data_IF_132479289422
#
_entry.id   IF_132479289422
#
_cell.length_a   1.000
_cell.length_b   1.000
_cell.length_c   1.000
_cell.angle_alpha   90.00
_cell.angle_beta   90.00
_cell.angle_gamma   90.00
#
_symmetry.space_group_name_H-M   'P 1'
#
loop_
_entity.id
_entity.type
_entity.pdbx_description
1 polymer ?
#
# COMPACT_ATOMS: atom_id res chain seq x y z
N UNK A 1 -2.23 11.26 47.94
CA UNK A 1 -0.90 11.00 47.86
C UNK A 1 -0.86 9.16 48.01
N UNK A 2 -1.38 8.85 46.63
CA UNK A 2 -1.19 7.44 46.23
C UNK A 2 -0.29 7.45 44.69
N UNK A 3 0.75 6.48 44.84
CA UNK A 3 1.73 6.94 43.93
C UNK A 3 0.85 5.94 42.75
N UNK A 4 1.03 6.29 41.47
CA UNK A 4 0.90 6.03 39.96
C UNK A 4 2.40 4.87 40.15
N UNK A 5 1.65 3.50 40.35
CA UNK A 5 2.86 2.69 39.69
C UNK A 5 2.79 2.57 37.96
N UNK A 6 3.55 3.23 37.44
CA UNK A 6 4.28 2.89 36.28
C UNK A 6 4.69 2.11 35.38
N UNK A 7 3.71 1.02 35.27
CA UNK A 7 3.90 -0.89 34.67
C UNK A 7 4.45 -0.04 32.96
N UNK A 8 5.92 0.39 32.74
CA UNK A 8 6.65 -0.21 31.45
C UNK A 8 6.50 -1.46 31.30
N UNK A 9 6.44 -1.81 30.38
CA UNK A 9 5.94 -3.09 30.13
C UNK A 9 6.89 -3.41 29.02
N UNK A 10 8.16 -3.61 29.14
CA UNK A 10 9.83 -4.11 28.74
C UNK A 10 9.29 -4.89 27.32
N UNK A 11 9.23 -4.17 26.30
CA UNK A 11 9.66 -4.77 25.29
C UNK A 11 10.27 -5.74 24.74
N UNK A 12 11.78 -5.94 24.95
CA UNK A 12 12.55 -7.32 25.13
C UNK A 12 11.85 -8.97 25.12
N UNK A 13 10.83 -8.97 26.57
CA UNK A 13 10.88 -9.86 26.93
C UNK A 13 9.72 -11.09 26.20
N UNK A 14 8.70 -10.42 25.22
CA UNK A 14 7.70 -10.94 24.35
C UNK A 14 8.13 -11.55 23.73
N UNK A 15 9.19 -11.22 22.34
CA UNK A 15 9.86 -12.24 21.42
C UNK A 15 10.59 -13.19 22.07
N UNK A 16 11.05 -13.30 22.92
CA UNK A 16 12.09 -14.42 23.18
C UNK A 16 10.99 -15.76 23.76
N UNK A 17 9.56 -15.45 24.13
CA UNK A 17 8.88 -16.41 24.48
C UNK A 17 8.29 -17.27 23.87
N UNK A 18 7.70 -16.71 22.47
CA UNK A 18 6.76 -16.63 21.81
C UNK A 18 7.54 -17.63 20.61
N UNK A 19 9.21 -17.09 20.67
CA UNK A 19 9.88 -18.35 19.72
C UNK A 19 9.63 -19.69 20.56
N UNK A 20 9.44 -20.05 22.11
CA UNK A 20 9.43 -21.36 22.62
C UNK A 20 7.92 -21.99 22.54
N UNK A 21 7.23 -21.44 22.04
CA UNK A 21 5.65 -21.73 22.33
C UNK A 21 5.90 -23.33 21.59
N UNK A 22 5.03 -24.14 22.15
CA UNK A 22 4.52 -25.44 22.05
C UNK A 22 4.09 -25.84 20.27
N UNK A 23 4.25 -26.67 19.89
CA UNK A 23 3.88 -27.34 18.60
C UNK A 23 2.08 -26.87 18.88
N UNK A 24 1.19 -27.38 19.56
CA UNK A 24 -0.23 -27.62 20.04
C UNK A 24 -0.54 -25.71 20.11
N UNK A 25 -0.23 -24.59 20.42
CA UNK A 25 -0.19 -23.36 20.66
C UNK A 25 0.11 -22.93 19.33
N UNK A 26 1.19 -23.39 18.52
CA UNK A 26 1.17 -22.75 17.54
C UNK A 26 0.25 -23.37 16.40
N UNK A 27 0.00 -23.95 16.70
CA UNK A 27 -1.07 -24.63 15.67
C UNK A 27 -2.39 -24.04 16.08
N UNK A 28 -3.10 -23.77 17.57
CA UNK A 28 -4.04 -22.92 17.88
C UNK A 28 -4.03 -21.64 16.94
N UNK A 29 -2.55 -21.23 17.33
CA UNK A 29 -2.47 -19.26 16.33
C UNK A 29 -2.67 -19.50 15.25
N UNK A 30 -2.25 -20.55 14.47
CA UNK A 30 -2.18 -20.75 13.08
C UNK A 30 -4.09 -21.02 12.86
N UNK A 31 -4.87 -21.78 13.74
CA UNK A 31 -6.18 -21.60 13.12
C UNK A 31 -6.79 -20.64 13.41
N UNK A 32 -6.67 -19.85 14.42
CA UNK A 32 -6.65 -18.76 15.39
C UNK A 32 -6.75 -17.31 13.51
N UNK A 33 -5.48 -17.76 12.80
CA UNK A 33 -5.38 -16.86 11.89
C UNK A 33 -6.33 -17.04 10.57
N UNK A 34 -6.78 -18.30 10.47
CA UNK A 34 -7.44 -18.62 9.57
C UNK A 34 -9.25 -18.09 9.47
N UNK A 35 -9.78 -17.86 11.05
CA UNK A 35 -11.06 -17.71 11.21
C UNK A 35 -11.28 -15.89 10.59
N UNK A 36 -11.92 -15.66 10.02
CA UNK A 36 -12.45 -13.97 9.93
C UNK A 36 -13.44 -13.72 10.76
N UNK A 37 -12.94 -12.39 11.42
CA UNK A 37 -14.10 -11.62 11.91
C UNK A 37 -14.50 -10.44 11.20
N UNK A 38 -15.47 -9.81 11.66
CA UNK A 38 -16.51 -8.63 11.54
C UNK A 38 -15.81 -7.66 11.99
N UNK A 39 -15.06 -6.61 11.60
CA UNK A 39 -14.99 -5.50 12.61
C UNK A 39 -15.80 -4.62 11.62
N UNK A 40 -16.62 -3.17 12.36
CA UNK A 40 -16.99 -2.16 11.98
C UNK A 40 -16.03 -1.32 10.94
N UNK A 41 -16.34 -1.12 9.30
CA UNK A 41 -15.85 0.01 8.54
C UNK A 41 -16.78 0.86 8.10
N UNK A 42 -15.83 2.01 8.01
CA UNK A 42 -16.49 2.85 8.07
C UNK A 42 -16.59 3.14 5.91
N UNK A 43 -16.17 2.51 5.85
CA UNK A 43 -15.58 2.57 4.65
C UNK A 43 -15.95 1.55 3.47
N UNK A 44 -15.90 0.73 3.93
CA UNK A 44 -16.99 -0.56 3.15
C UNK A 44 -18.06 -0.57 3.19
N UNK A 45 -19.06 -1.00 2.24
CA UNK A 45 -20.41 -1.45 1.97
C UNK A 45 -20.15 -2.67 1.94
N UNK A 46 -21.04 -3.30 2.78
CA UNK A 46 -21.86 -2.91 4.01
C UNK A 46 -21.03 -1.95 4.98
N UNK A 47 -21.27 -1.42 5.96
CA UNK A 47 -19.76 -0.86 7.29
C UNK A 47 -19.61 -1.84 8.04
N UNK A 48 -19.16 -3.18 7.35
CA UNK A 48 -18.01 -4.12 8.15
C UNK A 48 -17.70 -4.43 7.10
N UNK A 49 -16.39 -5.03 7.39
CA UNK A 49 -14.73 -6.03 6.58
C UNK A 49 -14.61 -7.13 7.69
N UNK A 50 -14.35 -8.15 6.94
CA UNK A 50 -14.16 -9.29 7.41
C UNK A 50 -12.67 -9.50 7.12
N UNK A 51 -11.77 -9.38 8.02
CA UNK A 51 -10.68 -9.74 8.63
C UNK A 51 -9.90 -10.87 9.02
N UNK A 52 -8.99 -11.46 9.06
CA UNK A 52 -8.44 -12.26 10.49
C UNK A 52 -7.83 -11.57 11.07
N UNK A 53 -7.27 -12.31 12.28
CA UNK A 53 -6.89 -11.39 13.41
C UNK A 53 -5.06 -11.30 12.83
N UNK A 54 -5.08 -11.97 11.76
CA UNK A 54 -3.35 -11.83 11.45
C UNK A 54 -3.60 -10.29 10.54
N UNK A 55 -4.35 -10.39 9.46
CA UNK A 55 -4.65 -9.67 8.84
C UNK A 55 -4.97 -7.85 9.65
N UNK A 56 -5.57 -7.79 10.78
CA UNK A 56 -5.74 -6.69 11.35
C UNK A 56 -4.12 -6.62 12.29
N UNK A 57 -3.43 -7.61 12.96
CA UNK A 57 -2.77 -7.08 12.98
C UNK A 57 -1.09 -6.37 11.95
N UNK A 58 -1.40 -6.83 11.09
CA UNK A 58 -1.12 -6.20 9.67
C UNK A 58 -1.27 -4.54 9.54
N UNK A 59 -2.85 -4.62 9.56
CA UNK A 59 -3.42 -3.23 9.57
C UNK A 59 -2.91 -2.02 10.21
N UNK A 60 -2.71 -2.72 11.34
CA UNK A 60 -2.69 -1.88 12.99
C UNK A 60 -0.97 -1.87 13.24
N UNK A 61 -0.40 -2.47 11.94
CA UNK A 61 1.47 -2.13 12.41
C UNK A 61 2.03 -3.01 13.75
N UNK A 62 1.26 -3.65 14.31
CA UNK A 62 1.64 -4.63 14.92
C UNK A 62 2.96 -5.00 15.12
N UNK A 63 4.27 -5.24 14.56
CA UNK A 63 5.15 -5.94 13.88
C UNK A 63 5.37 -7.33 14.58
N UNK A 64 5.50 -7.07 16.26
CA UNK A 64 5.57 -8.78 16.88
C UNK A 64 4.80 -9.60 16.83
N UNK A 65 3.47 -8.90 16.82
CA UNK A 65 1.95 -10.20 17.13
C UNK A 65 2.67 -10.57 15.26
N UNK A 66 2.70 -9.82 14.16
CA UNK A 66 2.70 -10.27 13.01
C UNK A 66 3.89 -11.33 13.37
N UNK A 67 4.86 -11.24 13.68
CA UNK A 67 6.14 -12.00 13.32
C UNK A 67 5.93 -13.19 14.44
N UNK A 68 5.49 -13.37 15.56
CA UNK A 68 4.57 -14.18 16.13
C UNK A 68 4.00 -14.95 15.51
N UNK A 69 2.92 -14.41 14.53
CA UNK A 69 1.88 -15.50 13.45
C UNK A 69 2.51 -16.02 12.40
N UNK A 70 3.55 -15.78 11.94
CA UNK A 70 4.41 -15.93 11.06
C UNK A 70 5.23 -17.20 11.32
N UNK A 71 5.54 -16.97 12.82
CA UNK A 71 6.77 -18.20 13.34
C UNK A 71 5.91 -19.35 13.54
N UNK A 72 5.29 -19.46 14.20
CA UNK A 72 3.77 -20.28 14.19
C UNK A 72 3.60 -20.99 12.91
N UNK A 73 3.38 -20.51 11.77
CA UNK A 73 3.36 -20.87 10.31
C UNK A 73 2.37 -20.49 9.70
N UNK A 74 2.08 -19.29 10.11
CA UNK A 74 0.74 -18.70 9.34
C UNK A 74 1.45 -18.28 7.99
N UNK A 75 0.31 -18.49 7.11
CA UNK A 75 0.61 -18.27 5.51
C UNK A 75 0.78 -16.89 5.28
N UNK A 76 2.14 -16.03 5.03
CA UNK A 76 2.29 -14.57 5.01
C UNK A 76 1.40 -14.06 3.94
N UNK A 77 0.95 -14.73 2.44
CA UNK A 77 0.01 -14.21 1.97
C UNK A 77 -1.34 -14.79 2.16
N UNK A 78 -1.68 -14.14 3.28
CA UNK A 78 -3.51 -13.70 3.93
C UNK A 78 -4.18 -13.12 2.89
N UNK A 79 -4.67 -13.59 1.67
CA UNK A 79 -6.31 -12.51 1.35
C UNK A 79 -7.46 -12.70 1.92
N UNK A 80 -8.12 -12.29 2.06
CA UNK A 80 -9.96 -12.52 2.48
C UNK A 80 -10.61 -11.40 1.58
N UNK A 81 -12.06 -11.90 1.15
CA UNK A 81 -12.88 -11.65 0.54
C UNK A 81 -13.36 -10.47 1.54
N UNK A 82 -12.76 -9.18 1.53
CA UNK A 82 -13.52 -8.12 2.07
C UNK A 82 -14.87 -7.75 1.83
N UNK A 83 -15.91 -7.69 2.65
CA UNK A 83 -16.99 -7.46 2.40
C UNK A 83 -17.99 -8.34 1.59
N UNK A 84 -19.10 -7.73 0.72
CA UNK A 84 -20.19 -8.75 -0.14
C UNK A 84 -18.88 -7.81 -1.69
N UNK A 85 -18.01 -7.11 -1.85
CA UNK A 85 -18.29 -7.02 -3.07
C UNK A 85 -16.37 -7.24 -3.38
N UNK A 86 -16.03 -7.83 -4.32
CA UNK A 86 -14.76 -7.97 -5.07
C UNK A 86 -13.96 -6.91 -4.79
N UNK A 87 -14.11 -5.83 -5.21
CA UNK A 87 -13.41 -4.27 -4.68
C UNK A 87 -13.68 -4.18 -3.49
N UNK A 88 -13.03 -5.42 -2.03
CA UNK A 88 -12.59 -5.07 -0.80
C UNK A 88 -11.56 -6.02 -0.56
N UNK A 89 -11.29 -6.73 -1.69
CA UNK A 89 -9.99 -7.82 -1.18
C UNK A 89 -8.98 -6.88 -1.13
N UNK A 90 -8.05 -7.43 0.12
CA UNK A 90 -7.15 -6.75 0.46
C UNK A 90 -6.14 -8.47 1.07
N UNK A 91 -4.92 -8.26 0.80
CA UNK A 91 -3.64 -9.42 1.60
C UNK A 91 -3.51 -8.77 2.53
N UNK A 92 -2.68 -9.38 3.25
CA UNK A 92 -2.32 -8.92 4.85
C UNK A 92 -0.77 -7.73 4.10
N UNK A 93 -0.08 -8.03 3.26
CA UNK A 93 1.12 -6.94 2.33
C UNK A 93 0.29 -5.87 2.09
N UNK A 94 -0.61 -5.48 1.71
CA UNK A 94 -1.58 -4.25 1.99
C UNK A 94 -2.10 -3.81 3.08
N UNK A 95 -2.68 -4.53 4.22
CA UNK A 95 -3.03 -3.79 5.45
C UNK A 95 -1.68 -3.19 5.75
N UNK A 96 -0.54 -4.49 5.79
CA UNK A 96 0.66 -3.11 6.07
C UNK A 96 0.79 -2.51 5.64
N UNK A 97 0.99 -1.72 4.36
CA UNK A 97 1.47 -0.97 3.55
C UNK A 97 0.73 0.16 3.78
N UNK A 98 -0.63 -0.11 4.38
CA UNK A 98 -1.65 1.34 4.84
C UNK A 98 -1.22 1.45 6.25
N UNK A 99 -0.88 0.25 6.90
CA UNK A 99 -0.59 1.08 8.88
C UNK A 99 0.97 1.87 8.81
N UNK A 100 1.41 1.58 7.27
CA UNK A 100 2.70 2.77 7.56
C UNK A 100 3.69 2.76 8.36
N UNK A 101 3.51 1.28 9.05
CA UNK A 101 4.54 0.72 9.80
C UNK A 101 5.93 0.07 8.79
N UNK A 102 6.43 0.78 8.78
CA UNK A 102 7.74 0.19 8.37
C UNK A 102 7.78 -0.72 8.63
N UNK A 103 8.28 -1.35 9.91
CA UNK A 103 8.54 -2.39 10.72
C UNK A 103 7.97 -3.74 10.21
N UNK A 104 6.63 -3.30 10.28
CA UNK A 104 5.81 -4.26 9.99
C UNK A 104 5.98 -4.87 8.36
N UNK A 105 5.64 -3.99 7.19
CA UNK A 105 5.84 -3.99 6.17
C UNK A 105 7.83 -4.74 6.15
N UNK A 106 8.93 -4.58 6.36
CA UNK A 106 9.95 -5.27 6.58
C UNK A 106 9.93 -6.51 7.07
N UNK A 107 9.10 -6.89 7.95
CA UNK A 107 9.18 -8.27 8.56
C UNK A 107 7.79 -9.07 7.64
N UNK A 108 6.74 -9.12 6.99
CA UNK A 108 6.41 -9.43 5.51
C UNK A 108 7.30 -9.52 4.40
N UNK A 109 7.97 -8.75 3.99
CA UNK A 109 9.22 -8.67 3.34
C UNK A 109 10.09 -9.54 2.90
N UNK A 110 10.68 -9.68 4.07
CA UNK A 110 12.08 -10.67 4.71
C UNK A 110 11.01 -11.87 4.93
N UNK A 111 9.69 -12.37 5.01
CA UNK A 111 8.87 -13.58 4.89
C UNK A 111 7.93 -14.03 3.84
N UNK A 112 8.65 -13.37 2.78
CA UNK A 112 8.34 -13.36 1.12
C UNK A 112 7.31 -13.08 0.77
N UNK A 113 6.32 -12.26 1.36
CA UNK A 113 5.26 -11.13 0.78
C UNK A 113 5.43 -10.69 -0.37
N UNK A 114 4.07 -11.06 -1.04
CA UNK A 114 3.86 -10.62 -2.71
C UNK A 114 3.92 -9.36 -2.66
N UNK A 115 4.56 -8.63 -3.58
CA UNK A 115 4.77 -7.20 -3.48
C UNK A 115 3.40 -6.72 -4.50
N UNK A 116 3.07 -7.57 -5.44
CA UNK A 116 2.57 -6.93 -6.71
C UNK A 116 1.05 -7.83 -6.81
N UNK A 117 0.49 -8.07 -5.54
CA UNK A 117 -0.71 -8.07 -5.29
C UNK A 117 -1.36 -7.07 -5.29
N UNK A 118 -2.36 -6.69 -6.23
CA UNK A 118 -3.23 -5.66 -5.40
C UNK A 118 -4.74 -5.90 -4.84
N UNK A 119 -5.29 -4.54 -4.77
CA UNK A 119 -6.56 -4.98 -3.72
C UNK A 119 -7.61 -3.40 -4.72
N UNK A 120 -8.16 -3.47 -3.41
CA UNK A 120 -9.01 -2.04 -4.27
C UNK A 120 -9.61 -1.34 -2.96
N UNK A 121 -9.84 -0.21 -3.10
CA UNK A 121 -10.14 1.39 -2.24
C UNK A 121 -11.24 1.96 -2.76
N UNK A 122 -12.46 2.44 -1.65
CA UNK A 122 -13.15 2.59 -2.18
C UNK A 122 -12.93 4.58 -2.22
N UNK A 123 -13.37 4.88 -3.42
CA UNK A 123 -12.43 6.45 -3.15
C UNK A 123 -12.74 7.39 -1.98
N UNK A 124 -14.04 7.15 -1.10
CA UNK A 124 -14.31 7.93 0.37
C UNK A 124 -13.42 7.62 1.29
N UNK A 125 -12.65 6.24 1.24
CA UNK A 125 -11.47 5.87 2.32
C UNK A 125 -10.48 6.35 1.84
N UNK A 126 -10.08 6.29 0.64
CA UNK A 126 -8.46 7.03 0.16
C UNK A 126 -8.99 8.40 0.41
N UNK A 127 -9.98 9.17 0.13
CA UNK A 127 -10.13 10.82 0.86
C UNK A 127 -9.83 11.17 2.21
N UNK A 128 -10.45 9.93 3.14
CA UNK A 128 -10.00 10.04 4.03
C UNK A 128 -8.97 9.67 4.96
N UNK A 129 -8.02 9.14 4.68
CA UNK A 129 -6.76 8.55 4.85
C UNK A 129 -5.72 9.62 4.05
N UNK A 130 -6.06 9.79 2.91
CA UNK A 130 -4.72 10.54 1.87
C UNK A 130 -6.00 12.02 2.27
N UNK A 131 -5.89 13.22 3.04
CA UNK A 131 -6.49 14.36 3.40
C UNK A 131 -5.59 15.24 1.88
N UNK A 132 -4.56 15.05 1.37
CA UNK A 132 -3.86 15.73 -0.06
C UNK A 132 -4.61 15.48 -1.04
N UNK A 133 -5.24 14.48 -1.24
CA UNK A 133 -6.48 13.56 -2.53
C UNK A 133 -7.41 14.91 -2.37
N UNK A 134 -7.20 16.09 -2.64
CA UNK A 134 -8.05 17.19 -2.86
C UNK A 134 -9.13 16.13 -3.82
N UNK A 135 -10.50 15.96 -3.05
CA UNK A 135 -11.24 15.62 -3.93
C UNK A 135 -12.08 16.17 -5.08
N UNK A 136 -11.34 17.55 -5.42
CA UNK A 136 -11.34 18.78 -6.16
C UNK A 136 -11.49 18.23 -7.86
N UNK A 137 -11.03 17.24 -8.53
CA UNK A 137 -10.99 17.00 -9.58
C UNK A 137 -12.05 15.86 -10.08
N UNK A 138 -13.52 16.44 -9.20
CA UNK A 138 -14.68 15.35 -9.59
C UNK A 138 -14.88 14.00 -9.51
N UNK A 139 -16.33 13.70 -8.89
CA UNK A 139 -17.38 12.42 -8.93
C UNK A 139 -17.61 12.38 -10.44
N UNK A 140 -17.18 12.83 -11.23
CA UNK A 140 -17.55 12.86 -12.90
C UNK A 140 -16.17 11.86 -13.31
N UNK A 141 -15.22 12.32 -13.03
CA UNK A 141 -13.65 11.86 -14.09
C UNK A 141 -13.02 10.04 -13.59
N UNK A 142 -13.37 9.98 -11.97
CA UNK A 142 -12.81 8.68 -11.09
C UNK A 142 -13.91 7.97 -10.56
N UNK A 143 -14.14 6.83 -10.93
CA UNK A 143 -15.25 5.92 -10.51
C UNK A 143 -15.11 6.09 -9.09
N UNK A 144 -16.00 5.69 -8.60
CA UNK A 144 -16.65 5.29 -7.07
C UNK A 144 -15.57 4.51 -6.47
N UNK A 145 -14.98 3.34 -6.61
CA UNK A 145 -13.83 2.71 -6.20
C UNK A 145 -12.31 2.67 -7.09
N UNK A 146 -11.52 2.37 -6.52
CA UNK A 146 -10.30 2.34 -6.79
C UNK A 146 -9.56 0.71 -7.05
N UNK A 147 -10.03 0.04 -8.16
CA UNK A 147 -9.08 -0.88 -7.97
C UNK A 147 -8.19 -1.39 -8.97
N UNK A 148 -7.71 -2.59 -8.62
CA UNK A 148 -6.03 -2.63 -8.77
C UNK A 148 -4.83 -1.78 -8.38
N UNK A 149 -5.29 -1.05 -7.16
CA UNK A 149 -4.40 -0.80 -6.25
C UNK A 149 -3.30 -1.35 -5.73
N UNK A 150 -1.99 -1.44 -6.06
CA UNK A 150 -1.00 -2.20 -5.92
C UNK A 150 -0.48 -1.48 -4.68
N UNK A 151 0.24 -2.33 -3.80
CA UNK A 151 1.40 -1.53 -2.76
C UNK A 151 2.42 -0.03 -3.05
N UNK A 152 2.97 -0.09 -4.12
CA UNK A 152 3.83 0.91 -4.95
C UNK A 152 2.86 2.19 -4.78
N UNK A 153 1.35 1.72 -5.25
CA UNK A 153 0.49 3.15 -5.06
C UNK A 153 0.46 3.75 -3.69
N UNK A 154 0.60 2.57 -2.81
CA UNK A 154 0.36 3.41 -1.49
C UNK A 154 1.99 3.85 -0.90
N UNK A 155 2.95 3.67 -1.48
CA UNK A 155 4.24 4.33 -1.00
C UNK A 155 4.13 5.64 -1.76
N UNK A 156 4.05 5.78 -3.12
CA UNK A 156 3.61 6.99 -4.05
C UNK A 156 2.41 8.16 -3.57
N UNK A 157 1.36 7.26 -2.76
CA UNK A 157 0.56 8.41 -2.17
C UNK A 157 1.07 9.21 -0.85
N UNK A 158 1.87 8.36 0.27
CA UNK A 158 2.15 8.15 1.11
C UNK A 158 3.12 9.44 1.22
N UNK A 159 3.97 9.02 0.13
CA UNK A 159 5.24 9.70 -0.21
C UNK A 159 6.83 9.00 0.34
N UNK A 160 6.06 7.78 0.66
CA UNK A 160 7.36 6.67 1.26
C UNK A 160 8.84 6.59 0.12
N UNK A 161 9.28 7.13 0.33
CA UNK A 161 10.36 6.60 -0.57
C UNK A 161 11.14 5.47 -0.26
N UNK A 162 11.58 5.40 1.11
CA UNK A 162 11.92 4.05 1.31
C UNK A 162 11.00 3.09 1.16
N UNK A 163 9.73 2.48 1.22
CA UNK A 163 8.93 1.92 0.41
C UNK A 163 8.54 1.92 -0.48
N UNK A 164 8.86 2.87 -1.45
CA UNK A 164 9.12 2.85 -2.77
C UNK A 164 10.46 1.99 -3.32
N UNK A 165 11.50 1.86 -2.89
CA UNK A 165 12.83 1.72 -3.18
C UNK A 165 12.65 0.11 -2.67
N UNK A 166 11.66 -0.47 -2.28
CA UNK A 166 12.02 -1.78 -1.63
C UNK A 166 10.57 -2.50 -2.50
N UNK A 167 9.89 -1.49 -3.28
CA UNK A 167 8.82 -2.38 -4.18
C UNK A 167 8.81 -2.11 -5.45
N UNK A 168 9.41 -1.22 -5.89
CA UNK A 168 9.75 -0.72 -7.89
C UNK A 168 10.63 -1.97 -8.17
N UNK A 169 10.10 -2.46 -9.31
CA UNK A 169 10.87 -3.51 -10.05
C UNK A 169 11.21 -3.28 -11.61
N UNK A 170 11.47 -3.83 -12.35
CA UNK A 170 11.17 -3.82 -13.30
C UNK A 170 9.81 -3.75 -14.33
N UNK A 171 9.03 -4.50 -13.83
CA UNK A 171 7.87 -4.67 -14.12
C UNK A 171 7.04 -3.81 -13.45
N UNK A 172 7.24 -2.50 -12.81
CA UNK A 172 6.39 -1.55 -12.30
C UNK A 172 5.57 -0.98 -13.17
N UNK A 173 5.39 -0.98 -14.48
CA UNK A 173 4.89 -0.43 -15.54
C UNK A 173 3.81 -1.18 -16.07
N UNK A 174 3.32 -2.44 -15.69
CA UNK A 174 2.23 -3.56 -15.56
C UNK A 174 1.30 -3.25 -14.91
N UNK A 175 1.57 -2.38 -13.18
CA UNK A 175 0.81 -2.20 -12.08
C UNK A 175 0.27 -1.21 -12.64
N UNK A 176 -1.05 -1.14 -13.12
CA UNK A 176 -1.87 -0.06 -13.78
C UNK A 176 -3.24 -0.13 -12.76
N UNK A 177 -3.54 0.43 -12.68
CA UNK A 177 -5.30 1.26 -11.99
C UNK A 177 -6.50 0.27 -12.93
N UNK A 178 -7.55 -0.07 -12.61
CA UNK A 178 -8.34 -0.18 -12.99
C UNK A 178 -8.87 0.97 -14.47
N UNK A 179 -8.22 2.21 -13.85
CA UNK A 179 -8.69 3.76 -15.06
C UNK A 179 -7.29 3.84 -15.84
N UNK A 180 -6.28 2.61 -16.02
CA UNK A 180 -5.31 3.00 -16.95
C UNK A 180 -4.18 3.99 -16.00
N UNK A 181 -3.91 3.78 -15.32
CA UNK A 181 -3.16 5.09 -14.22
C UNK A 181 -2.05 4.03 -13.65
N UNK A 182 -0.72 4.14 -14.43
CA UNK A 182 0.71 3.58 -14.26
C UNK A 182 1.24 4.82 -13.00
N UNK A 183 1.88 3.80 -11.84
CA UNK A 183 3.00 4.41 -11.17
C UNK A 183 3.08 5.78 -11.02
N UNK A 184 3.68 6.32 -12.44
CA UNK A 184 3.57 8.22 -12.87
C UNK A 184 3.05 9.04 -12.44
N UNK A 185 1.47 8.37 -12.93
CA UNK A 185 0.75 9.09 -13.11
C UNK A 185 -0.13 9.52 -11.48
N UNK A 186 -0.10 8.69 -10.63
CA UNK A 186 0.03 8.48 -8.89
C UNK A 186 0.60 9.51 -8.18
N UNK A 187 1.76 9.25 -9.99
CA UNK A 187 2.66 10.51 -8.84
C UNK A 187 2.63 11.95 -8.94
N UNK A 188 2.21 12.14 -10.40
CA UNK A 188 1.76 13.47 -10.95
C UNK A 188 0.97 13.84 -9.91
N UNK A 189 -0.20 13.18 -9.92
CA UNK A 189 -1.78 13.81 -9.31
C UNK A 189 -1.58 13.92 -7.43
N UNK A 190 -0.76 12.96 -6.87
CA UNK A 190 -0.93 13.13 -5.44
C UNK A 190 0.20 13.67 -4.30
N UNK A 191 1.36 13.61 -5.47
CA UNK A 191 2.56 14.19 -4.67
C UNK A 191 3.40 15.42 -5.73
N UNK A 192 3.47 16.37 -5.23
CA UNK A 192 5.03 17.74 -5.83
C UNK A 192 6.40 17.02 -5.78
N UNK A 193 6.75 15.92 -5.72
CA UNK A 193 8.06 15.11 -5.38
C UNK A 193 8.60 14.63 -6.19
N UNK A 194 9.77 15.59 -6.80
CA UNK A 194 10.78 15.69 -8.02
C UNK A 194 11.45 14.42 -7.25
N UNK A 195 11.60 14.51 -6.30
CA UNK A 195 12.82 13.11 -5.85
C UNK A 195 11.67 11.54 -6.28
N UNK A 196 10.59 11.59 -6.18
CA UNK A 196 9.73 10.47 -6.17
C UNK A 196 9.62 9.99 -7.69
N UNK A 197 9.27 11.32 -8.34
CA UNK A 197 9.30 10.66 -9.75
C UNK A 197 10.35 10.46 -10.36
N UNK A 198 11.72 10.95 -9.89
CA UNK A 198 13.07 11.02 -10.28
C UNK A 198 13.27 9.56 -10.28
N UNK A 199 12.74 8.78 -9.05
CA UNK A 199 13.06 7.47 -8.71
C UNK A 199 11.87 6.59 -9.27
N UNK A 200 11.07 6.90 -9.45
CA UNK A 200 10.12 6.29 -10.84
C UNK A 200 10.64 6.35 -12.44
N UNK A 201 11.32 7.18 -12.69
CA UNK A 201 11.93 7.41 -13.94
C UNK A 201 13.46 6.64 -14.11
N UNK A 202 13.90 6.54 -13.32
CA UNK A 202 15.03 5.72 -13.20
C UNK A 202 14.92 3.93 -13.33
N UNK A 203 14.18 3.58 -12.76
CA UNK A 203 13.69 1.97 -12.33
C UNK A 203 12.96 1.92 -14.07
N UNK A 204 12.46 2.50 -14.43
CA UNK A 204 11.74 2.27 -15.97
C UNK A 204 12.61 2.71 -17.43
N UNK A 205 11.64 2.47 -18.21
CA UNK A 205 11.62 3.19 -19.05
C UNK A 205 10.96 4.47 -19.27
N UNK A 206 11.85 5.47 -18.80
CA UNK A 206 11.63 6.82 -18.28
C UNK A 206 10.52 7.58 -19.13
N UNK A 207 11.10 7.01 -20.72
CA UNK A 207 10.06 7.90 -21.65
C UNK A 207 9.43 6.98 -22.06
N UNK A 208 8.91 5.79 -21.69
CA UNK A 208 7.54 5.42 -21.98
C UNK A 208 6.33 5.37 -20.84
N UNK A 209 7.40 5.61 -19.75
CA UNK A 209 6.30 6.07 -18.77
C UNK A 209 5.76 7.17 -18.65
N UNK A 210 6.45 8.80 -19.46
CA UNK A 210 5.96 10.20 -19.65
C UNK A 210 4.92 10.01 -20.43
N UNK A 211 4.81 9.00 -21.43
CA UNK A 211 3.63 8.99 -22.73
C UNK A 211 2.97 8.17 -22.32
N UNK A 212 2.80 7.41 -21.17
CA UNK A 212 1.71 6.61 -20.79
C UNK A 212 0.44 6.92 -20.83
N UNK A 213 -0.88 7.14 -21.65
CA UNK A 213 -1.98 7.03 -21.47
C UNK A 213 -2.93 6.41 -20.53
N UNK A 214 -3.71 7.37 -19.45
CA UNK A 214 -4.81 6.48 -18.93
C UNK A 214 -5.84 6.16 -19.74
N UNK A 215 -6.83 5.64 -19.50
CA UNK A 215 -8.11 5.33 -20.55
C UNK A 215 -8.93 6.63 -20.88
N UNK A 216 -8.53 7.55 -19.97
CA UNK A 216 -9.17 9.07 -20.38
C UNK A 216 -8.17 9.89 -21.51
N UNK A 217 -7.15 8.77 -22.51
CA UNK A 217 -5.97 9.79 -23.13
C UNK A 217 -5.23 10.48 -22.19
N UNK A 218 -5.43 10.72 -21.06
CA UNK A 218 -4.26 11.72 -20.30
C UNK A 218 -2.95 11.68 -19.97
N UNK A 219 -1.76 11.95 -20.30
CA UNK A 219 -0.72 11.81 -19.93
C UNK A 219 -0.28 12.25 -18.39
N UNK A 220 0.72 11.73 -17.73
CA UNK A 220 1.31 12.27 -16.33
C UNK A 220 1.35 13.35 -15.86
N UNK A 221 2.22 14.42 -16.89
CA UNK A 221 2.23 15.78 -16.52
C UNK A 221 0.53 16.10 -17.00
N UNK A 222 -0.34 16.44 -17.73
CA UNK A 222 -1.77 16.23 -17.96
C UNK A 222 -2.20 16.16 -16.47
N UNK A 223 -2.17 15.57 -15.77
CA UNK A 223 -2.45 14.87 -14.08
C UNK A 223 -1.75 15.65 -13.16
N UNK A 224 -0.73 16.50 -13.16
CA UNK A 224 0.18 17.42 -12.50
C UNK A 224 -0.74 18.55 -12.40
N UNK A 225 -0.78 18.85 -10.93
CA UNK A 225 -1.36 20.18 -10.81
C UNK A 225 -0.33 20.99 -10.04
N UNK A 226 1.02 20.85 -10.03
CA UNK A 226 1.97 21.46 -9.55
C UNK A 226 2.53 21.67 -11.10
N UNK A 227 3.20 23.41 -11.61
CA UNK A 227 3.61 23.70 -12.35
C UNK A 227 5.26 23.09 -12.78
N UNK A 228 5.70 23.14 -11.97
CA UNK A 228 7.29 22.90 -11.45
C UNK A 228 7.29 21.24 -12.03
N UNK A 229 6.82 20.42 -11.96
CA UNK A 229 6.29 19.11 -12.31
C UNK A 229 5.65 18.91 -13.52
N UNK A 230 5.17 19.93 -13.88
CA UNK A 230 4.90 19.96 -15.64
C UNK A 230 5.71 20.37 -16.11
N UNK A 231 6.57 21.24 -16.21
CA UNK A 231 7.81 21.28 -16.82
C UNK A 231 9.05 20.69 -16.89
N UNK A 232 9.02 19.86 -15.55
CA UNK A 232 10.25 18.98 -15.13
C UNK A 232 10.39 17.83 -15.96
N UNK A 233 8.72 17.67 -16.30
CA UNK A 233 8.51 16.00 -16.96
C UNK A 233 8.38 16.37 -18.55
N UNK A 234 8.39 17.54 -19.33
CA UNK A 234 8.48 18.01 -20.38
C UNK A 234 10.29 18.04 -21.09
N UNK A 235 11.01 18.52 -19.86
CA UNK A 235 12.04 18.91 -20.03
C UNK A 235 12.98 17.70 -19.96
N UNK A 236 12.44 16.86 -19.38
CA UNK A 236 12.89 15.39 -19.49
C UNK A 236 12.78 14.72 -20.23
N UNK A 237 11.69 14.55 -21.43
CA UNK A 237 11.27 13.99 -22.58
C UNK A 237 11.91 14.84 -23.61
N UNK A 238 12.33 16.09 -23.57
CA UNK A 238 12.93 16.56 -23.96
C UNK A 238 14.26 15.92 -24.67
N UNK A 239 15.14 16.31 -23.75
CA UNK A 239 16.28 15.48 -23.32
C UNK A 239 16.61 14.13 -23.81
N UNK A 240 15.51 13.37 -23.80
CA UNK A 240 15.67 12.02 -24.06
C UNK A 240 15.25 11.31 -25.25
N UNK A 241 14.46 12.27 -25.65
CA UNK A 241 14.01 12.19 -27.38
C UNK A 241 15.65 13.56 -28.24
N UNK A 242 16.48 14.18 -27.69
CA UNK A 242 17.64 14.52 -28.50
C UNK A 242 18.56 13.79 -28.47
N UNK A 243 18.89 12.56 -27.37
CA UNK A 243 19.66 11.87 -27.23
C UNK A 243 19.64 10.57 -27.75
N UNK A 244 18.31 10.49 -28.92
CA UNK A 244 18.04 9.11 -29.65
C UNK A 244 18.40 9.44 -31.06
N UNK A 245 18.54 10.86 -31.02
CA UNK A 245 18.87 11.43 -32.13
C UNK A 245 20.39 11.76 -32.87
#
# INVERSE_FOLDING_TARGET
>A
MASEESNTIDHKTSSSELNNASNEEKDELQHLCQIPRLFPSEWSSPHEEAQTAYQRACLLGHRDIVQCMLNAGTEVDQGSPGGHSRSTMRGAFMFACQSRSMPTIQALLDDGAPVNKYGSCSLTYAGSFLPSISIHYSSRILPVSWENLYPIHYAIVDNNLELLIKLVTSNTKKLVTNQGLIPLHIACLFNQSVTMIDLLLSYGDANAGIIAKTNNNKFPDQLATDSTIIEYLRSTQSSMNQSKA
#
